data_IF_322226686084
#
_entry.id   IF_322226686084
#
_cell.length_a   1.000
_cell.length_b   1.000
_cell.length_c   1.000
_cell.angle_alpha   90.00
_cell.angle_beta   90.00
_cell.angle_gamma   90.00
#
_symmetry.space_group_name_H-M   'P 1'
#
loop_
_entity.id
_entity.type
_entity.pdbx_description
1 polymer ?
#
# COMPACT_ATOMS: atom_id res chain seq x y z
N UNK A 1 -16.61 1.94 20.84
CA UNK A 1 -16.94 2.35 19.61
C UNK A 1 -15.70 1.65 18.94
N UNK A 2 -16.44 0.54 17.47
CA UNK A 2 -15.12 0.04 16.59
C UNK A 2 -14.40 0.96 16.42
N UNK A 3 -12.89 0.06 15.94
CA UNK A 3 -11.64 1.04 15.09
C UNK A 3 -12.44 0.93 13.86
N UNK A 4 -13.45 0.33 13.36
CA UNK A 4 -13.53 0.36 11.66
C UNK A 4 -14.10 2.07 11.49
N UNK A 5 -14.69 2.49 12.61
CA UNK A 5 -15.18 3.76 12.16
C UNK A 5 -14.31 4.91 11.62
N UNK A 6 -13.26 4.76 12.92
CA UNK A 6 -12.10 5.92 12.37
C UNK A 6 -11.47 5.37 11.18
N UNK A 7 -11.14 4.56 10.60
CA UNK A 7 -10.47 3.69 9.34
C UNK A 7 -11.20 4.39 8.29
N UNK A 8 -12.77 4.51 8.13
CA UNK A 8 -13.67 4.70 7.05
C UNK A 8 -13.82 6.00 7.23
N UNK A 9 -13.50 7.02 8.16
CA UNK A 9 -13.52 8.41 8.24
C UNK A 9 -12.07 8.83 7.22
N UNK A 10 -10.91 7.96 7.78
CA UNK A 10 -9.62 8.39 7.32
C UNK A 10 -9.50 8.25 5.52
N UNK A 11 -10.34 7.32 5.18
CA UNK A 11 -10.64 6.87 4.09
C UNK A 11 -11.65 7.62 2.97
N UNK A 12 -12.34 7.73 3.57
CA UNK A 12 -12.99 9.16 3.06
C UNK A 12 -12.46 10.83 2.73
N UNK A 13 -11.75 11.10 3.78
CA UNK A 13 -10.80 11.91 3.53
C UNK A 13 -9.97 11.75 2.54
N UNK A 14 -8.82 10.80 2.03
CA UNK A 14 -8.03 10.54 1.54
C UNK A 14 -8.62 10.13 0.23
N UNK A 15 -9.38 9.65 -0.43
CA UNK A 15 -9.95 9.47 -1.45
C UNK A 15 -10.68 11.11 -2.20
N UNK A 16 -11.02 11.42 -1.18
CA UNK A 16 -11.59 12.94 -1.40
C UNK A 16 -10.15 14.30 -2.07
N UNK A 17 -9.32 14.03 -1.56
CA UNK A 17 -8.05 14.66 -1.61
C UNK A 17 -7.17 14.22 -2.70
N UNK A 18 -6.53 12.82 -2.44
CA UNK A 18 -6.42 12.28 -3.78
C UNK A 18 -7.18 11.60 -4.61
N UNK A 19 -7.17 12.16 -5.45
CA UNK A 19 -7.95 11.41 -6.69
C UNK A 19 -7.37 10.12 -6.92
N UNK A 20 -7.76 9.42 -6.59
CA UNK A 20 -7.22 8.07 -6.65
C UNK A 20 -6.81 7.75 -8.01
N UNK A 21 -5.76 7.92 -8.69
CA UNK A 21 -5.00 7.44 -9.59
C UNK A 21 -5.88 6.45 -11.04
N UNK A 22 -7.04 6.94 -11.38
CA UNK A 22 -7.77 6.18 -11.84
C UNK A 22 -6.76 5.70 -13.20
N UNK A 23 -7.33 4.64 -13.68
CA UNK A 23 -6.56 4.13 -15.21
C UNK A 23 -4.92 3.68 -14.95
N UNK A 24 -4.48 3.84 -13.70
CA UNK A 24 -3.63 2.74 -13.38
C UNK A 24 -3.46 2.03 -14.30
N UNK A 25 -2.23 1.00 -15.04
CA UNK A 25 -2.37 -0.52 -15.23
C UNK A 25 -2.36 -1.04 -14.35
N UNK A 26 -2.82 -2.08 -14.10
CA UNK A 26 -2.62 -3.75 -12.82
C UNK A 26 -1.14 -3.73 -12.91
N UNK A 27 -0.75 -3.90 -14.04
CA UNK A 27 1.09 -3.80 -13.88
C UNK A 27 2.14 -2.92 -13.19
N UNK A 28 2.57 -3.34 -12.54
CA UNK A 28 3.45 -2.28 -12.03
C UNK A 28 4.16 -1.72 -13.20
N UNK A 29 4.48 -0.44 -13.15
CA UNK A 29 5.56 0.41 -14.24
C UNK A 29 6.91 -0.55 -13.90
N UNK A 30 7.70 -0.41 -13.11
CA UNK A 30 8.74 -0.74 -12.52
C UNK A 30 9.38 -2.35 -12.67
N UNK A 31 7.96 -3.14 -13.17
CA UNK A 31 8.50 -4.57 -13.25
C UNK A 31 9.01 -5.29 -12.16
N UNK A 32 9.07 -4.79 -10.66
CA UNK A 32 9.31 -5.41 -9.82
C UNK A 32 8.43 -5.90 -9.14
N UNK A 33 8.57 -6.48 -7.81
CA UNK A 33 7.51 -6.89 -6.82
C UNK A 33 8.70 -7.41 -5.11
N UNK A 34 7.94 -6.54 -4.41
CA UNK A 34 8.73 -6.20 -2.90
C UNK A 34 7.75 -7.52 -2.02
N UNK A 35 8.52 -8.27 -1.31
CA UNK A 35 8.08 -9.17 -0.45
C UNK A 35 8.52 -8.47 1.03
N UNK A 36 7.36 -8.20 1.94
CA UNK A 36 8.25 -7.94 3.09
C UNK A 36 7.25 -7.79 4.44
N UNK A 37 7.63 -8.02 5.84
CA UNK A 37 6.55 -8.35 6.94
C UNK A 37 5.66 -7.92 7.09
N UNK A 38 4.94 -7.96 8.02
CA UNK A 38 3.29 -7.35 8.37
C UNK A 38 3.57 -6.45 9.35
N UNK A 39 4.56 -6.33 9.73
CA UNK A 39 5.27 -5.00 10.59
C UNK A 39 4.87 -3.91 10.50
N UNK A 40 3.63 -3.23 11.63
CA UNK A 40 2.80 -2.45 11.64
C UNK A 40 3.65 -0.93 11.65
N UNK A 41 5.23 -1.04 11.97
CA UNK A 41 6.02 -0.10 11.76
C UNK A 41 6.82 0.44 10.48
N UNK A 42 6.52 -0.63 9.48
CA UNK A 42 6.84 -0.65 8.59
C UNK A 42 6.39 0.04 7.17
N UNK A 43 6.45 1.28 6.93
CA UNK A 43 5.78 1.95 5.63
C UNK A 43 6.93 1.25 4.29
N UNK A 44 6.37 0.63 3.83
CA UNK A 44 6.81 -0.04 2.42
C UNK A 44 6.97 0.99 1.08
N UNK A 45 6.08 1.85 1.44
CA UNK A 45 5.95 2.77 0.42
C UNK A 45 7.02 3.75 0.81
N UNK A 46 7.13 4.72 1.81
CA UNK A 46 8.44 5.35 2.17
C UNK A 46 9.58 5.06 1.86
N UNK A 47 9.87 3.76 2.80
CA UNK A 47 11.45 3.71 2.77
C UNK A 47 11.64 3.21 1.37
N UNK A 48 11.09 3.11 0.42
CA UNK A 48 11.77 2.67 -0.58
C UNK A 48 11.12 3.54 -1.98
N UNK A 49 10.86 4.70 -1.79
CA UNK A 49 10.37 5.74 -2.69
C UNK A 49 9.07 5.40 -3.36
N UNK A 50 8.22 4.75 -2.88
CA UNK A 50 7.31 4.04 -4.26
C UNK A 50 6.23 4.89 -4.42
N UNK A 51 5.89 4.97 -5.79
CA UNK A 51 4.28 5.39 -5.73
C UNK A 51 3.21 4.65 -6.09
N UNK A 52 1.73 4.65 -6.28
CA UNK A 52 1.21 4.09 -6.58
C UNK A 52 1.40 3.64 -7.77
N UNK A 53 1.14 2.75 -8.69
CA UNK A 53 1.21 1.97 -9.88
C UNK A 53 3.20 1.40 -10.00
N UNK A 54 4.26 1.82 -9.37
CA UNK A 54 5.18 1.10 -9.23
C UNK A 54 5.92 0.03 -9.12
N UNK A 55 5.13 -0.89 -8.24
CA UNK A 55 5.68 -2.04 -7.70
C UNK A 55 4.37 -2.89 -7.60
N UNK A 56 4.54 -4.28 -7.51
CA UNK A 56 3.53 -4.76 -6.41
C UNK A 56 4.23 -5.56 -5.31
N UNK A 57 3.65 -5.14 -3.74
CA UNK A 57 3.79 -5.24 -2.68
C UNK A 57 3.16 -6.55 -2.00
N UNK A 58 3.79 -7.65 -1.73
CA UNK A 58 3.26 -8.32 -0.70
C UNK A 58 4.01 -8.13 0.54
N UNK A 59 2.99 -8.66 1.46
CA UNK A 59 3.50 -8.75 2.73
C UNK A 59 2.61 -9.77 3.65
N UNK A 60 3.62 -10.65 4.19
CA UNK A 60 3.42 -11.82 5.77
C UNK A 60 4.08 -11.40 6.49
N UNK A 61 4.07 -12.61 7.79
CA UNK A 61 4.66 -12.67 8.88
C UNK A 61 6.11 -13.00 8.27
N UNK A 62 7.22 -12.18 8.88
CA UNK A 62 8.31 -12.13 8.53
C UNK A 62 8.92 -12.13 7.63
N UNK A 63 7.95 -11.70 6.32
CA UNK A 63 8.44 -11.47 5.09
C UNK A 63 8.85 -12.78 4.27
N UNK A 64 8.66 -13.71 4.72
CA UNK A 64 9.17 -15.20 4.41
C UNK A 64 9.02 -15.19 2.67
N UNK A 65 10.01 -16.13 1.81
CA UNK A 65 9.16 -16.72 0.42
C UNK A 65 9.51 -18.21 1.29
N UNK A 66 8.41 -18.69 1.19
CA UNK A 66 7.85 -20.47 1.00
C UNK A 66 7.02 -21.10 -0.14
#
# INVERSE_FOLDING_TARGET
MPVTEPLLARHRAYSAEVRAPGGLPAKGTQKVAVVACMDSRLDVFAVLGLTPGDAHVIRNAGGIVT
#
